data_IF_877987737300
#
_entry.id   IF_877987737300
#
_cell.length_a   1.000
_cell.length_b   1.000
_cell.length_c   1.000
_cell.angle_alpha   90.00
_cell.angle_beta   90.00
_cell.angle_gamma   90.00
#
_symmetry.space_group_name_H-M   'P 1'
#
loop_
_entity.id
_entity.type
_entity.pdbx_description
1 polymer ?
#
# COMPACT_ATOMS: atom_id res chain seq x y z
N UNK A 1 -0.34 40.65 -32.30
CA UNK A 1 0.32 40.61 -31.19
C UNK A 1 -0.80 39.35 -30.43
N UNK A 2 -1.29 38.48 -30.36
CA UNK A 2 -2.07 37.69 -29.87
C UNK A 2 -1.22 36.00 -29.79
N UNK A 3 0.13 36.47 -30.02
CA UNK A 3 0.40 35.38 -30.31
C UNK A 3 1.09 34.66 -28.79
N UNK A 4 1.54 35.51 -28.02
CA UNK A 4 1.78 35.69 -26.65
C UNK A 4 0.99 34.93 -25.61
N UNK A 5 -0.80 35.38 -25.28
CA UNK A 5 -1.47 34.42 -24.93
C UNK A 5 -1.65 33.35 -24.87
N UNK A 6 -1.95 33.25 -26.16
CA UNK A 6 -2.01 32.03 -26.69
C UNK A 6 -0.48 30.90 -26.62
N UNK A 7 0.38 31.06 -26.22
CA UNK A 7 1.27 30.42 -25.94
C UNK A 7 1.74 30.70 -24.55
N UNK A 8 1.41 31.33 -23.69
CA UNK A 8 1.43 30.66 -22.49
C UNK A 8 -0.08 30.29 -22.20
N UNK A 9 -1.25 30.35 -22.73
CA UNK A 9 -2.32 28.97 -22.60
C UNK A 9 -1.84 27.88 -22.45
N UNK A 10 -1.10 27.53 -23.88
CA UNK A 10 -0.78 26.32 -24.28
C UNK A 10 0.43 25.74 -23.11
N UNK A 11 0.92 26.63 -22.70
CA UNK A 11 2.06 25.77 -21.39
C UNK A 11 1.95 25.80 -20.61
N UNK A 12 0.36 26.40 -20.06
CA UNK A 12 -0.61 26.35 -19.04
C UNK A 12 -1.13 25.08 -18.94
N UNK A 13 -1.81 24.70 -20.02
CA UNK A 13 -2.48 23.15 -20.21
C UNK A 13 -1.34 22.03 -20.46
N UNK A 14 -0.48 22.42 -20.70
CA UNK A 14 0.72 21.48 -21.09
C UNK A 14 0.98 21.11 -19.66
N UNK A 15 1.68 22.15 -18.34
CA UNK A 15 1.98 21.90 -17.22
C UNK A 15 0.91 21.20 -16.68
N UNK A 16 -0.82 21.10 -16.83
CA UNK A 16 -1.81 20.69 -16.30
C UNK A 16 -1.64 19.30 -16.74
N UNK A 17 -1.79 19.12 -17.47
CA UNK A 17 -1.64 17.69 -18.16
C UNK A 17 -0.20 16.95 -17.74
N UNK A 18 1.44 17.26 -17.34
CA UNK A 18 1.76 16.59 -16.35
C UNK A 18 1.64 16.44 -15.23
N UNK A 19 1.15 17.67 -14.73
CA UNK A 19 0.49 17.15 -13.08
C UNK A 19 -0.51 16.02 -12.83
N UNK A 20 -1.52 15.93 -13.68
CA UNK A 20 -2.61 15.02 -13.42
C UNK A 20 -1.54 13.60 -14.21
N UNK A 21 -0.87 13.37 -14.96
CA UNK A 21 -0.14 12.09 -15.10
C UNK A 21 0.86 11.79 -14.16
N UNK A 22 1.63 12.80 -13.83
CA UNK A 22 2.24 12.63 -12.30
C UNK A 22 1.64 11.75 -10.94
N UNK A 23 0.57 12.72 -10.67
CA UNK A 23 -0.74 12.29 -10.03
C UNK A 23 -1.12 10.78 -10.17
N UNK A 24 -1.90 10.19 -11.55
CA UNK A 24 -1.78 9.57 -11.62
C UNK A 24 -0.84 8.34 -11.70
N UNK A 25 0.71 8.36 -12.03
CA UNK A 25 1.68 7.73 -11.81
C UNK A 25 2.00 7.52 -10.27
N UNK A 26 1.44 8.68 -8.85
CA UNK A 26 1.87 8.41 -8.02
C UNK A 26 0.65 7.78 -7.06
N UNK A 27 -0.52 7.48 -7.66
CA UNK A 27 -1.47 6.73 -7.02
C UNK A 27 -1.62 5.50 -7.46
N UNK A 28 -1.12 5.17 -8.47
CA UNK A 28 -0.50 3.82 -9.11
C UNK A 28 0.12 3.13 -7.89
N UNK A 29 1.34 4.45 -7.35
CA UNK A 29 2.52 3.69 -6.86
C UNK A 29 2.54 3.10 -5.30
N UNK A 30 1.67 4.14 -4.93
CA UNK A 30 0.65 3.99 -3.43
C UNK A 30 -0.04 2.70 -3.45
N UNK A 31 -0.57 2.79 -4.41
CA UNK A 31 -1.61 1.22 -4.39
C UNK A 31 -0.88 -0.38 -4.51
N UNK A 32 0.13 0.15 -5.19
CA UNK A 32 1.32 -0.73 -5.00
C UNK A 32 2.15 -1.37 -3.76
N UNK A 33 2.70 -0.16 -3.49
CA UNK A 33 3.17 0.11 -2.06
C UNK A 33 2.59 -0.76 -1.37
N UNK A 34 1.15 -0.35 -0.70
CA UNK A 34 0.59 -0.98 0.13
C UNK A 34 0.07 -2.28 -0.13
N UNK A 35 -0.29 -2.48 -1.25
CA UNK A 35 -0.64 -4.21 -1.72
C UNK A 35 0.70 -5.32 -1.20
N UNK A 36 1.93 -4.77 -1.68
CA UNK A 36 3.19 -5.24 -1.28
C UNK A 36 3.26 -5.31 0.01
N UNK A 37 2.93 -4.48 1.00
CA UNK A 37 2.78 -4.37 2.18
C UNK A 37 2.03 -5.56 3.45
N UNK A 38 1.00 -5.33 2.15
CA UNK A 38 -0.33 -6.38 2.50
C UNK A 38 0.71 -7.67 2.65
N UNK A 39 1.14 -8.03 1.60
CA UNK A 39 1.50 -9.80 0.92
C UNK A 39 2.80 -9.72 1.87
N UNK A 40 3.87 -8.65 2.37
CA UNK A 40 4.58 -9.11 2.91
C UNK A 40 4.50 -9.54 4.68
N UNK A 41 3.64 -8.99 5.28
CA UNK A 41 2.81 -8.99 6.15
C UNK A 41 2.17 -10.68 6.48
N UNK A 42 1.23 -11.14 5.29
CA UNK A 42 0.78 -11.82 5.00
C UNK A 42 2.14 -13.30 5.17
N UNK A 43 2.94 -13.30 4.29
CA UNK A 43 4.06 -14.11 4.27
C UNK A 43 5.13 -14.13 6.00
N UNK A 44 4.68 -13.28 6.57
CA UNK A 44 5.59 -13.16 7.92
C UNK A 44 4.58 -13.53 8.75
N UNK A 45 3.49 -13.65 8.71
CA UNK A 45 2.38 -14.08 9.58
C UNK A 45 2.46 -16.27 9.24
N UNK A 46 2.85 -16.50 7.56
CA UNK A 46 3.03 -17.71 7.11
C UNK A 46 4.24 -18.22 7.98
N UNK A 47 5.28 -17.63 8.02
CA UNK A 47 6.47 -17.68 8.59
C UNK A 47 6.77 -17.88 9.78
N UNK A 48 6.09 -17.34 10.85
CA UNK A 48 5.52 -17.16 12.45
C UNK A 48 5.14 -18.97 12.41
N UNK A 49 4.03 -18.90 11.65
CA UNK A 49 2.55 -20.12 12.05
C UNK A 49 3.77 -21.57 11.29
N UNK A 50 4.94 -21.60 10.88
CA UNK A 50 6.20 -22.70 10.63
C UNK A 50 6.61 -22.43 11.79
N UNK A 51 7.03 -21.81 12.49
CA UNK A 51 7.64 -21.82 13.56
C UNK A 51 6.84 -21.81 14.99
N UNK A 52 5.82 -21.92 15.17
CA UNK A 52 4.99 -22.32 16.17
C UNK A 52 3.88 -23.48 15.57
N UNK A 53 4.36 -24.06 14.47
CA UNK A 53 3.56 -25.72 14.37
C UNK A 53 4.36 -27.03 14.73
N UNK A 54 3.78 -28.53 14.61
CA UNK A 54 4.80 -28.97 15.54
C UNK A 54 6.02 -29.95 14.85
N UNK A 55 6.36 -29.15 13.27
CA UNK A 55 7.28 -29.66 12.47
C UNK A 55 8.70 -29.39 12.94
N UNK A 56 8.19 -27.28 12.69
CA UNK A 56 9.67 -26.68 13.47
C UNK A 56 9.70 -26.43 14.95
N UNK A 57 8.53 -25.97 15.54
CA UNK A 57 8.41 -25.87 17.32
C UNK A 57 9.32 -25.14 17.46
N UNK A 58 9.57 -24.28 17.42
CA UNK A 58 10.33 -23.28 18.30
C UNK A 58 9.29 -22.72 19.53
N UNK A 59 9.80 -23.04 20.66
CA UNK A 59 9.48 -22.65 22.09
C UNK A 59 9.28 -21.81 22.05
N UNK A 60 10.32 -20.43 21.69
CA UNK A 60 9.99 -19.02 21.96
C UNK A 60 8.89 -18.35 21.91
N UNK A 61 8.49 -18.57 20.34
CA UNK A 61 7.20 -18.54 19.59
C UNK A 61 6.07 -19.06 19.97
N UNK A 62 6.40 -20.48 20.66
CA UNK A 62 4.78 -21.45 20.74
C UNK A 62 4.55 -20.88 21.88
N UNK A 63 4.74 -21.20 23.45
CA UNK A 63 5.05 -20.78 24.76
C UNK A 63 5.14 -19.43 25.03
N UNK A 64 6.46 -18.52 23.95
CA UNK A 64 6.99 -17.13 24.74
C UNK A 64 5.65 -16.63 25.10
N UNK A 65 5.43 -15.10 25.90
CA UNK A 65 4.36 -14.02 25.68
C UNK A 65 4.81 -13.69 24.32
N UNK A 66 6.00 -13.20 23.55
CA UNK A 66 6.29 -12.43 22.76
C UNK A 66 5.72 -13.26 21.57
N UNK A 67 6.06 -14.31 21.41
CA UNK A 67 5.39 -14.93 20.11
C UNK A 67 3.59 -15.04 19.61
N UNK A 68 3.21 -14.71 21.04
CA UNK A 68 1.78 -14.26 20.76
C UNK A 68 1.38 -13.34 20.77
N UNK A 69 2.02 -12.17 20.85
CA UNK A 69 2.42 -10.50 20.92
C UNK A 69 2.49 -10.63 19.66
N UNK A 70 3.70 -11.41 18.97
CA UNK A 70 3.67 -10.71 17.27
C UNK A 70 2.94 -11.49 16.90
N UNK A 71 2.28 -12.55 16.67
CA UNK A 71 1.07 -12.78 16.18
C UNK A 71 0.10 -12.38 16.08
N UNK A 72 -0.38 -11.45 17.32
CA UNK A 72 -1.39 -10.36 17.51
C UNK A 72 -1.20 -8.99 16.87
N UNK A 73 0.17 -8.77 17.22
CA UNK A 73 0.65 -7.57 15.69
C UNK A 73 0.48 -8.08 14.04
N UNK A 74 0.96 -9.20 14.31
CA UNK A 74 0.95 -9.26 12.50
C UNK A 74 -0.72 -9.24 11.67
N UNK A 75 -1.41 -9.71 12.69
CA UNK A 75 -2.94 -10.24 12.62
C UNK A 75 -3.93 -8.54 12.30
N UNK A 76 -3.25 -7.54 13.63
CA UNK A 76 -3.95 -6.32 13.30
C UNK A 76 -3.58 -5.50 12.76
N UNK A 77 -1.86 -5.56 11.94
CA UNK A 77 -1.28 -5.22 10.48
C UNK A 77 -1.61 -5.58 9.81
N UNK A 78 -2.40 -6.63 9.49
CA UNK A 78 -2.55 -7.40 8.13
C UNK A 78 -3.84 -6.32 7.97
N UNK A 79 -5.07 -6.58 9.21
CA UNK A 79 -6.21 -5.96 9.29
C UNK A 79 -6.50 -4.56 8.12
N UNK A 80 -5.38 -3.63 9.45
CA UNK A 80 -5.23 -2.20 9.07
C UNK A 80 -4.69 -2.29 7.61
N UNK A 81 -3.78 -2.70 7.48
CA UNK A 81 -3.25 -2.57 5.94
C UNK A 81 -3.93 -2.74 5.00
N UNK A 82 -5.26 -3.83 4.60
CA UNK A 82 -5.96 -4.15 4.02
C UNK A 82 -7.37 -3.40 4.07
N UNK A 83 -7.00 -2.35 4.98
CA UNK A 83 -8.16 -1.17 5.44
C UNK A 83 -7.54 0.04 4.64
N UNK A 84 -6.40 0.36 4.82
CA UNK A 84 -5.97 1.40 4.33
C UNK A 84 -5.63 1.03 2.57
N UNK A 85 -5.66 -0.37 1.79
CA UNK A 85 -5.84 -0.69 0.46
C UNK A 85 -7.42 -0.35 0.03
N UNK A 86 -8.05 -0.75 0.60
CA UNK A 86 -9.68 -0.19 0.21
C UNK A 86 -10.04 1.32 0.51
N UNK A 87 -9.21 2.00 1.20
CA UNK A 87 -9.80 3.13 1.35
C UNK A 87 -8.90 4.13 0.31
N UNK A 88 -7.67 3.35 0.18
CA UNK A 88 -6.91 4.00 -1.24
C UNK A 88 -7.51 3.78 -2.47
N UNK A 89 -7.92 2.72 -2.95
CA UNK A 89 -8.71 1.58 -3.98
C UNK A 89 -10.15 2.51 -4.34
N UNK A 90 -10.33 2.69 -3.20
CA UNK A 90 -12.05 3.60 -3.73
C UNK A 90 -11.86 5.38 -3.62
N UNK A 91 -10.92 5.81 -2.96
CA UNK A 91 -10.68 7.50 -3.68
C UNK A 91 -9.71 7.52 -4.76
N UNK A 92 -9.09 6.43 -5.43
CA UNK A 92 -8.25 6.62 -6.95
C UNK A 92 -9.97 5.99 -7.79
N UNK A 93 -10.76 5.03 -7.34
CA UNK A 93 -11.88 4.70 -8.27
C UNK A 93 -12.34 6.29 -8.54
N UNK A 94 -12.99 6.64 -7.25
CA UNK A 94 -14.04 7.86 -7.12
C UNK A 94 -13.36 8.82 -8.01
N UNK A 95 -11.81 9.22 -8.62
CA UNK A 95 -12.16 10.49 -9.42
C UNK A 95 -11.24 10.19 -10.55
N UNK A 96 -11.77 9.18 -11.12
CA UNK A 96 -12.12 7.95 -12.55
C UNK A 96 -13.23 8.28 -12.99
N UNK A 97 -13.32 9.65 -14.01
CA UNK A 97 -14.98 9.58 -14.07
C UNK A 97 -15.23 8.37 -15.14
#
# INVERSE_FOLDING_TARGET
MHTDTALEQAVAEFTELDAIERIAETRSHLLSHISTAVKALQDASGALAQLRSNSVYDVEFVEGRDGRDVATFLDESIRHTRAAYAVVHTVIDQETP
#
